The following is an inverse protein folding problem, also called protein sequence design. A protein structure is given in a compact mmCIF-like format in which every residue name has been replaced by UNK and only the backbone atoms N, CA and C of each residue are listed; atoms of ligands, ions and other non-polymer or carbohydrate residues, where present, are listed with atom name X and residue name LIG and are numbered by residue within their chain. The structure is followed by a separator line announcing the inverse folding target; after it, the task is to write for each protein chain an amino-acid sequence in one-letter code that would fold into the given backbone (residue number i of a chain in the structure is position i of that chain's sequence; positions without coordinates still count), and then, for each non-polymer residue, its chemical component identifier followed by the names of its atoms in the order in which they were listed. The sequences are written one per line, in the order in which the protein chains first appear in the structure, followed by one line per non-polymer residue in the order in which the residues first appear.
data_IF_083516205405
#
_entry.id   IF_083516205405
#
_cell.length_a   1.000
_cell.length_b   1.000
_cell.length_c   1.000
_cell.angle_alpha   90.00
_cell.angle_beta   90.00
_cell.angle_gamma   90.00
#
_symmetry.space_group_name_H-M   'P 1'
#
loop_
_entity.id
_entity.type
_entity.pdbx_description
1 polymer ?
#
# COMPACT_ATOMS: atom_id res chain seq x y z
N UNK A 1 -8.59 0.24 11.52
CA UNK A 1 -7.48 1.70 11.63
C UNK A 1 -6.18 0.72 11.36
N UNK A 2 -5.52 0.60 12.28
CA UNK A 2 -4.20 0.22 12.19
C UNK A 2 -3.39 -1.02 11.17
N UNK A 3 -4.76 -1.56 10.85
CA UNK A 3 -3.98 -2.69 9.23
C UNK A 3 -4.19 -1.56 8.35
N UNK A 4 -4.80 -0.13 8.03
CA UNK A 4 -4.70 0.67 7.01
C UNK A 4 -3.53 1.07 7.08
N UNK A 5 -3.22 1.37 8.47
CA UNK A 5 -1.85 2.19 8.56
C UNK A 5 -0.64 1.79 8.32
N UNK A 6 -0.60 0.60 8.59
CA UNK A 6 0.42 -0.37 8.55
C UNK A 6 0.98 -1.19 6.95
N UNK A 7 -0.44 -1.96 6.48
CA UNK A 7 -0.98 -2.31 5.35
C UNK A 7 -0.50 -1.67 4.19
N UNK A 8 -1.34 -0.31 3.79
CA UNK A 8 -1.56 0.10 3.06
C UNK A 8 -0.47 1.52 3.17
N UNK A 9 -0.65 2.67 4.55
CA UNK A 9 0.61 4.05 4.01
C UNK A 9 1.59 3.22 4.21
N UNK A 10 2.04 2.35 5.47
CA UNK A 10 3.29 1.91 5.61
C UNK A 10 3.93 1.71 4.68
N UNK A 11 3.77 0.20 3.86
CA UNK A 11 3.90 -0.14 2.84
C UNK A 11 3.78 0.73 1.27
N UNK A 12 3.29 1.27 0.94
CA UNK A 12 3.28 2.62 0.28
C UNK A 12 4.15 3.60 0.56
N UNK A 13 4.96 3.84 1.50
CA UNK A 13 6.06 4.70 1.76
C UNK A 13 7.35 3.65 1.86
N UNK A 14 7.49 2.59 1.82
CA UNK A 14 8.22 1.23 1.70
C UNK A 14 8.81 1.17 -0.12
N UNK A 15 7.77 1.59 -1.09
CA UNK A 15 7.89 1.27 -2.29
C UNK A 15 8.09 2.59 -2.71
N UNK A 16 7.87 3.81 -2.41
CA UNK A 16 8.06 5.04 -2.51
C UNK A 16 10.21 5.44 -2.31
N UNK A 17 10.38 4.90 -1.27
CA UNK A 17 11.36 4.82 -0.91
C UNK A 17 12.12 3.47 -2.18
N UNK A 18 11.71 1.94 -1.97
CA UNK A 18 12.94 1.76 -3.08
C UNK A 18 12.74 2.04 -4.29
N UNK A 19 12.00 2.50 -4.66
CA UNK A 19 11.82 3.58 -5.90
C UNK A 19 12.71 4.48 -6.27
N UNK A 20 12.41 5.05 -5.50
CA UNK A 20 13.34 6.32 -5.16
C UNK A 20 15.33 6.13 -5.52
N UNK A 21 15.00 4.88 -4.29
CA UNK A 21 16.67 4.37 -4.67
C UNK A 21 17.33 3.95 -5.88
N UNK A 22 16.29 3.26 -6.41
CA UNK A 22 16.93 2.76 -7.57
C UNK A 22 16.48 3.96 -8.72
N UNK A 23 16.16 4.78 -8.64
CA UNK A 23 15.82 5.84 -9.61
C UNK A 23 16.91 6.22 -9.22
N UNK A 24 17.76 6.60 -8.19
CA UNK A 24 18.97 6.93 -8.23
C UNK A 24 20.25 6.22 -8.54
N UNK A 25 20.15 5.10 -8.34
CA UNK A 25 21.05 4.51 -8.71
C UNK A 25 21.23 4.28 -10.48
N UNK A 26 20.02 4.27 -11.33
CA UNK A 26 19.83 4.29 -12.34
C UNK A 26 20.44 5.99 -13.35
N UNK A 27 20.43 6.86 -12.30
CA UNK A 27 20.46 7.77 -12.84
C UNK A 27 22.69 8.05 -12.39
N UNK A 28 23.34 6.87 -12.17
CA UNK A 28 24.53 6.85 -11.92
C UNK A 28 24.96 7.44 -10.83
N UNK A 29 23.90 8.29 -9.99
CA UNK A 29 24.62 8.48 -8.20
C UNK A 29 24.49 7.66 -7.27
N UNK A 30 25.85 7.86 -6.81
CA UNK A 30 26.48 6.84 -5.82
C UNK A 30 25.51 6.72 -4.37
N UNK A 31 25.01 5.79 -4.20
CA UNK A 31 24.04 4.77 -3.01
C UNK A 31 24.97 5.26 -1.75
N UNK A 32 25.23 6.07 -0.90
CA UNK A 32 25.90 6.68 -0.03
C UNK A 32 24.83 5.92 1.41
N UNK A 33 25.36 5.80 2.64
CA UNK A 33 24.38 5.85 3.70
C UNK A 33 23.80 6.99 3.83
N UNK A 34 24.54 8.04 3.71
CA UNK A 34 24.48 9.48 3.90
C UNK A 34 22.89 9.73 3.29
N UNK A 35 23.29 9.53 1.96
CA UNK A 35 22.09 9.58 0.92
C UNK A 35 20.84 8.91 1.17
N UNK A 36 20.73 7.71 1.41
CA UNK A 36 19.77 6.54 1.65
C UNK A 36 18.95 7.01 2.70
N UNK A 37 19.67 7.42 3.56
CA UNK A 37 19.76 7.71 4.62
C UNK A 37 18.01 9.48 4.63
N UNK A 38 18.69 10.00 3.74
CA UNK A 38 18.17 11.31 3.58
C UNK A 38 17.25 11.38 3.17
N UNK A 39 17.20 9.97 1.97
CA UNK A 39 15.62 9.52 0.73
C UNK A 39 14.37 9.28 1.84
N UNK A 40 15.30 8.10 2.71
CA UNK A 40 14.25 7.45 3.56
C UNK A 40 13.44 8.57 4.76
N UNK A 41 14.30 10.05 5.58
CA UNK A 41 13.91 11.00 6.11
C UNK A 41 13.10 11.37 5.07
N UNK A 42 12.86 12.25 3.93
CA UNK A 42 12.16 12.78 3.60
C UNK A 42 10.52 11.84 3.06
N UNK A 43 10.83 10.50 2.62
CA UNK A 43 9.73 9.76 2.81
C UNK A 43 8.57 9.64 4.09
N UNK A 44 9.52 9.21 5.68
CA UNK A 44 8.83 9.59 6.84
C UNK A 44 8.22 11.16 6.87
N UNK A 45 8.79 12.38 6.76
CA UNK A 45 8.38 13.59 6.90
C UNK A 45 7.08 13.44 6.26
N UNK A 46 6.98 12.86 4.81
CA UNK A 46 6.10 12.93 3.90
C UNK A 46 4.59 12.11 4.54
N UNK A 47 4.85 11.47 5.26
CA UNK A 47 3.90 10.43 5.46
C UNK A 47 3.59 10.43 7.28
N UNK A 48 4.00 11.00 8.00
CA UNK A 48 3.92 10.94 9.28
C UNK A 48 3.28 12.29 9.20
N UNK A 49 3.71 13.11 8.57
CA UNK A 49 3.22 14.72 8.52
C UNK A 49 3.70 15.32 9.73
N UNK A 50 3.76 16.61 10.04
CA UNK A 50 3.91 17.55 11.05
C UNK A 50 3.66 17.00 12.79
N UNK A 51 2.57 16.11 12.81
CA UNK A 51 2.06 16.00 13.78
C UNK A 51 2.60 14.49 15.00
N UNK A 52 3.47 14.31 14.01
CA UNK A 52 4.85 13.12 14.87
C UNK A 52 6.42 13.72 14.42
N UNK A 53 6.94 13.35 16.11
CA UNK A 53 8.14 13.60 16.14
C UNK A 53 9.23 12.49 15.71
N UNK A 54 10.00 12.86 14.80
CA UNK A 54 10.59 11.59 13.97
C UNK A 54 12.40 11.49 14.61
N UNK A 55 12.06 10.33 15.44
CA UNK A 55 13.62 9.96 16.53
C UNK A 55 14.93 9.85 15.19
N UNK A 56 15.59 10.21 15.65
CA UNK A 56 17.19 10.32 14.66
C UNK A 56 17.53 8.93 14.40
N UNK A 57 16.97 7.71 15.35
CA UNK A 57 17.05 6.46 15.04
C UNK A 57 15.82 5.61 13.77
N UNK A 58 14.58 6.42 14.27
CA UNK A 58 14.05 6.04 12.60
C UNK A 58 14.39 6.58 11.26
N UNK A 59 15.65 7.37 10.84
CA UNK A 59 16.44 7.43 10.17
C UNK A 59 17.20 6.27 9.25
N UNK A 60 17.20 5.38 10.48
CA UNK A 60 18.17 4.03 10.14
C UNK A 60 17.16 3.15 9.61
N UNK A 61 15.95 3.02 10.14
CA UNK A 61 15.24 2.32 9.60
C UNK A 61 15.01 1.25 8.40
N UNK A 62 15.77 1.59 6.94
CA UNK A 62 15.43 1.45 5.91
C UNK A 62 16.63 -0.10 6.02
N UNK A 63 17.64 -0.07 6.78
CA UNK A 63 18.78 -1.20 7.18
C UNK A 63 18.50 -2.15 7.65
N UNK A 64 17.09 -2.06 8.20
CA UNK A 64 16.55 -3.25 9.07
C UNK A 64 15.43 -3.91 8.40
N UNK A 65 14.91 -3.48 7.24
CA UNK A 65 13.75 -4.07 6.56
C UNK A 65 13.94 -4.86 5.45
N UNK A 66 14.23 -6.00 5.44
CA UNK A 66 14.13 -7.87 4.29
C UNK A 66 13.93 -7.33 3.37
N UNK A 67 12.79 -6.83 3.05
CA UNK A 67 11.98 -6.76 1.81
C UNK A 67 12.67 -5.70 0.91
N UNK A 68 13.76 -4.85 0.92
CA UNK A 68 14.26 -3.90 0.78
C UNK A 68 15.48 -4.77 -0.32
N UNK A 69 15.67 -5.70 0.28
CA UNK A 69 16.35 -6.98 -0.80
C UNK A 69 16.07 -7.98 -1.56
N UNK A 70 14.59 -8.13 -1.82
CA UNK A 70 13.59 -8.48 -2.72
C UNK A 70 12.82 -7.73 -3.64
N UNK A 71 13.44 -6.74 -4.18
CA UNK A 71 13.17 -5.78 -5.06
C UNK A 71 11.63 -5.48 -5.76
N UNK A 72 10.66 -5.09 -5.63
CA UNK A 72 9.67 -4.21 -5.43
C UNK A 72 8.71 -4.79 -5.06
N UNK A 73 8.68 -5.98 -3.99
CA UNK A 73 7.70 -6.62 -3.14
C UNK A 73 6.19 -6.27 -2.82
N UNK A 74 7.32 -5.04 -1.87
CA UNK A 74 6.19 -3.97 -0.52
C UNK A 74 5.24 -4.05 -1.39
N UNK A 75 5.31 -3.05 -2.16
CA UNK A 75 3.67 -2.35 -2.57
C UNK A 75 2.49 -3.50 -2.83
N UNK A 76 2.99 -4.67 -3.44
CA UNK A 76 1.93 -5.69 -3.28
C UNK A 76 0.81 -5.91 -2.02
N UNK A 77 1.38 -5.26 -1.30
CA UNK A 77 0.27 -5.48 0.61
C UNK A 77 -0.38 -4.10 0.39
N UNK A 78 -0.24 -3.23 0.01
CA UNK A 78 -0.77 -2.00 -0.71
C UNK A 78 -1.77 -2.09 -1.45
N UNK A 79 -1.71 -2.99 -2.43
CA UNK A 79 -2.68 -3.19 -3.59
C UNK A 79 -3.36 -4.10 -3.11
N UNK A 80 -3.11 -5.22 -2.62
CA UNK A 80 -4.01 -6.38 -2.39
C UNK A 80 -4.55 -5.92 -0.98
N UNK A 81 -4.08 -5.19 -0.48
CA UNK A 81 -5.36 -4.72 0.98
C UNK A 81 -6.47 -4.04 0.21
N UNK A 82 -6.11 -2.99 -1.12
CA UNK A 82 -7.13 -2.17 -1.57
C UNK A 82 -7.82 -3.21 -2.05
N UNK A 83 -7.93 -4.12 -2.98
CA UNK A 83 -8.51 -5.42 -3.29
C UNK A 83 -9.08 -5.60 -2.76
N UNK A 84 -9.19 -6.33 -1.15
CA UNK A 84 -9.41 -6.81 -0.26
C UNK A 84 -10.75 -6.25 -0.21
N UNK A 85 -10.19 -4.40 0.46
CA UNK A 85 -11.65 -3.48 1.29
C UNK A 85 -12.56 -3.56 -0.35
N UNK A 86 -12.02 -3.48 -1.77
CA UNK A 86 -13.20 -2.69 -2.43
C UNK A 86 -13.66 -4.06 -2.57
N UNK A 87 -13.81 -5.24 -3.08
CA UNK A 87 -14.26 -6.36 -2.85
C UNK A 87 -15.49 -6.95 -1.49
N UNK A 88 -14.84 -6.72 -0.10
CA UNK A 88 -15.72 -6.65 0.74
C UNK A 88 -16.53 -5.38 0.80
N UNK A 89 -16.27 -4.33 0.61
CA UNK A 89 -17.30 -3.22 0.34
C UNK A 89 -18.66 -3.72 -0.76
N UNK A 90 -17.99 -4.13 -2.16
CA UNK A 90 -19.15 -4.48 -2.49
C UNK A 90 -20.11 -5.85 -2.37
N UNK A 91 -19.23 -6.88 -1.61
CA UNK A 91 -19.98 -7.88 -1.00
C UNK A 91 -20.80 -7.60 0.16
N UNK A 92 -20.60 -6.26 0.95
CA UNK A 92 -21.33 -6.45 2.33
C UNK A 92 -22.06 -5.10 1.72
N UNK A 93 -22.20 -4.19 1.36
CA UNK A 93 -22.99 -3.26 0.74
C UNK A 93 -24.67 -3.83 -0.15
N UNK A 94 -24.66 -5.76 -0.29
CA UNK A 94 -25.31 -5.99 -1.23
C UNK A 94 -25.51 -5.83 -2.51
N UNK A 95 -24.43 -5.74 -3.07
CA UNK A 95 -24.52 -5.29 -4.71
C UNK A 95 -24.55 -6.81 -5.20
N UNK A 96 -25.64 -6.00 -6.49
CA UNK A 96 -26.43 -7.19 -7.17
C UNK A 96 -24.57 -7.75 -7.96
N UNK A 97 -24.29 -8.96 -7.68
CA UNK A 97 -23.59 -9.87 -8.65
C UNK A 97 -22.00 -10.33 -7.71
N UNK A 98 -21.88 -9.62 -6.85
CA UNK A 98 -20.82 -9.44 -6.16
C UNK A 98 -20.14 -10.61 -5.60
N UNK A 99 -21.21 -11.33 -4.93
CA UNK A 99 -20.99 -12.41 -4.19
C UNK A 99 -20.49 -13.77 -5.56
N UNK A 100 -21.32 -13.77 -6.32
CA UNK A 100 -20.65 -14.61 -7.84
C UNK A 100 -19.56 -14.11 -8.31
N UNK A 101 -19.28 -12.69 -8.61
CA UNK A 101 -17.88 -12.42 -8.96
C UNK A 101 -16.82 -12.45 -7.84
N UNK A 102 -16.68 -12.39 -6.23
CA UNK A 102 -15.97 -12.80 -5.26
C UNK A 102 -15.96 -14.05 -5.51
N UNK A 103 -17.02 -15.18 -5.78
CA UNK A 103 -16.53 -16.47 -5.78
C UNK A 103 -15.88 -17.27 -7.02
N UNK A 104 -16.25 -16.15 -7.99
CA UNK A 104 -15.26 -16.68 -9.60
C UNK A 104 -13.84 -16.41 -8.87
N UNK A 105 -13.73 -14.89 -8.74
CA UNK A 105 -12.30 -14.72 -8.26
C UNK A 105 -11.35 -15.56 -7.40
N UNK A 106 -12.25 -16.19 -6.55
CA UNK A 106 -11.43 -17.60 -4.97
C UNK A 106 -11.31 -19.02 -6.27
N UNK A 107 -12.76 -18.67 -7.08
CA UNK A 107 -12.21 -20.24 -8.14
C UNK A 107 -11.35 -20.30 -8.97
N UNK A 108 -10.49 -18.80 -9.84
CA UNK A 108 -9.79 -18.88 -10.67
C UNK A 108 -8.23 -19.13 -10.08
N UNK A 109 -7.95 -18.98 -9.11
CA UNK A 109 -6.40 -19.46 -8.28
C UNK A 109 -5.55 -18.78 -8.78
N UNK A 110 -4.69 -19.59 -9.62
CA UNK A 110 -3.11 -18.42 -10.48
C UNK A 110 -3.81 -19.26 -11.76
N UNK A 111 -4.43 -19.27 -12.62
CA UNK A 111 -4.48 -19.78 -13.99
C UNK A 111 -4.61 -18.14 -15.00
N UNK A 112 -4.69 -17.43 -14.89
CA UNK A 112 -4.81 -16.38 -15.34
C UNK A 112 -3.91 -15.17 -14.40
N UNK A 113 -3.44 -13.61 -15.09
CA UNK A 113 -2.77 -12.63 -14.69
C UNK A 113 -4.10 -12.49 -13.19
N UNK A 114 -3.21 -11.56 -12.14
CA UNK A 114 -3.79 -11.22 -11.19
C UNK A 114 -4.47 -9.85 -11.31
N UNK A 115 -4.23 -9.30 -12.24
CA UNK A 115 -5.05 -7.78 -12.68
C UNK A 115 -6.36 -8.36 -12.77
N UNK A 116 -6.66 -9.20 -14.09
CA UNK A 116 -7.35 -9.51 -14.95
C UNK A 116 -8.83 -10.29 -14.17
N UNK A 117 -7.88 -11.41 -13.32
CA UNK A 117 -8.46 -12.00 -12.55
C UNK A 117 -9.56 -11.29 -11.31
N UNK A 118 -8.95 -9.55 -10.79
CA UNK A 118 -9.51 -8.88 -9.64
C UNK A 118 -10.59 -7.65 -10.99
N UNK A 119 -10.06 -7.60 -11.99
CA UNK A 119 -11.07 -6.85 -13.10
C UNK A 119 -12.27 -7.57 -13.32
N UNK A 120 -12.19 -9.17 -13.70
CA UNK A 120 -13.14 -9.85 -13.92
C UNK A 120 -14.24 -10.04 -12.79
N UNK A 121 -13.48 -9.68 -11.43
CA UNK A 121 -14.11 -8.97 -10.29
C UNK A 121 -14.58 -7.59 -9.52
N UNK A 122 -14.83 -6.56 -10.44
CA UNK A 122 -15.22 -5.79 -10.48
C UNK A 122 -13.83 -4.86 -9.38
N UNK A 123 -12.95 -5.06 -10.18
CA UNK A 123 -11.68 -4.55 -8.95
C UNK A 123 -10.81 -3.75 -10.04
N UNK A 124 -10.20 -2.87 -10.76
CA UNK A 124 -9.78 -2.18 -11.48
C UNK A 124 -8.17 -1.90 -10.37
N UNK A 125 -7.33 -2.46 -10.69
CA UNK A 125 -6.13 -2.10 -9.66
C UNK A 125 -5.16 -0.71 -10.70
N UNK A 126 -5.36 -0.68 -11.97
CA UNK A 126 -4.87 0.19 -13.05
C UNK A 126 -5.60 1.43 -12.69
N UNK A 127 -6.82 1.63 -12.63
CA UNK A 127 -7.53 2.90 -11.74
C UNK A 127 -7.10 3.47 -10.14
N UNK A 128 -7.76 4.86 -10.07
CA UNK A 128 -7.48 5.27 -8.48
C UNK A 128 -8.81 4.52 -7.94
N UNK A 129 -9.91 4.09 -8.56
CA UNK A 129 -10.97 3.66 -7.41
C UNK A 129 -10.88 2.85 -6.40
N UNK A 130 -9.99 1.90 -6.59
CA UNK A 130 -9.77 0.62 -5.14
C UNK A 130 -9.13 1.46 -4.26
N UNK A 131 -8.37 1.90 -4.34
CA UNK A 131 -7.43 2.97 -3.52
C UNK A 131 -8.30 4.36 -2.81
N UNK A 132 -9.21 4.65 -3.23
CA UNK A 132 -9.93 5.99 -2.98
C UNK A 132 -11.31 5.12 -2.15
N UNK A 133 -11.52 3.81 -2.12
CA UNK A 133 -12.08 3.33 -1.38
C UNK A 133 -11.54 3.02 -0.44
N UNK A 134 -10.29 2.54 -0.55
CA UNK A 134 -9.59 2.20 0.84
C UNK A 134 -9.29 3.39 1.74
N UNK A 135 -8.76 4.58 1.03
CA UNK A 135 -8.65 5.86 1.88
C UNK A 135 -10.06 6.26 2.68
N UNK A 136 -11.51 6.29 1.65
CA UNK A 136 -12.46 6.01 2.26
C UNK A 136 -13.04 6.02 3.77
N UNK A 137 -12.99 4.27 3.39
CA UNK A 137 -13.09 3.12 4.96
C UNK A 137 -12.18 4.10 5.87
N UNK A 138 -10.86 4.17 5.39
CA UNK A 138 -9.97 4.53 6.51
C UNK A 138 -10.35 5.66 7.41
N UNK A 139 -10.69 6.72 6.63
CA UNK A 139 -11.69 8.07 7.04
C UNK A 139 -13.04 7.74 7.72
N UNK A 140 -13.81 7.05 7.70
CA UNK A 140 -14.82 6.71 8.14
C UNK A 140 -14.60 5.93 9.25
N UNK A 141 -13.72 4.94 9.58
CA UNK A 141 -13.31 4.34 10.77
C UNK A 141 -12.25 5.18 12.04
N UNK A 142 -11.61 6.31 11.68
CA UNK A 142 -10.93 7.22 11.97
C UNK A 142 -12.17 8.51 12.87
N UNK A 143 -13.17 8.51 12.05
CA UNK A 143 -14.08 9.59 12.37
C UNK A 143 -15.15 9.41 13.62
N UNK A 144 -15.80 7.63 13.32
CA UNK A 144 -16.14 6.47 14.30
C UNK A 144 -15.25 6.22 15.55
N UNK A 145 -14.07 6.42 15.22
CA UNK A 145 -13.45 6.59 16.69
C UNK A 145 -13.35 7.80 17.73
N UNK A 146 -13.49 8.95 16.67
CA UNK A 146 -13.01 9.95 17.13
C UNK A 146 -14.41 10.62 18.31
N UNK A 147 -15.30 9.60 18.09
CA UNK A 147 -16.84 9.79 18.14
C UNK A 147 -16.64 8.75 19.62
N UNK A 148 -16.25 8.40 20.05
CA UNK A 148 -15.96 7.50 21.14
C UNK A 148 -15.11 8.33 22.61
#
# INVERSE_FOLDING_TARGET
MKRIEATFYRQTMFANFEKDIHEMAESGKVLTSKSITGIYLKNLETYLGKGMVIDVQLNYEWARIPHFYNAFYVYKYATSLSAAIALSERVTSGEKGAVEDYLTFLGAGSHKEPLEILKDAGVDLTGKEAYEVTVYKFRKLLKEYKSL
#
